data_IF_766568656088
#
_entry.id   IF_766568656088
#
_cell.length_a   1.000
_cell.length_b   1.000
_cell.length_c   1.000
_cell.angle_alpha   90.00
_cell.angle_beta   90.00
_cell.angle_gamma   90.00
#
_symmetry.space_group_name_H-M   'P 1'
#
loop_
_entity.id
_entity.type
_entity.pdbx_description
1 polymer ?
#
# COMPACT_ATOMS: atom_id res chain seq x y z
N UNK A 1 -5.15 0.64 25.46
CA UNK A 1 -6.12 1.49 25.19
C UNK A 1 -5.48 3.22 25.32
N UNK A 2 -5.31 3.28 24.13
CA UNK A 2 -4.40 4.58 24.55
C UNK A 2 -5.43 5.88 24.56
N UNK A 3 -5.45 6.81 25.70
CA UNK A 3 -5.95 7.49 25.96
C UNK A 3 -6.40 8.67 24.33
N UNK A 4 -7.51 8.65 24.38
CA UNK A 4 -8.32 9.67 23.36
C UNK A 4 -8.19 11.02 22.84
N UNK A 5 -7.75 11.97 24.07
CA UNK A 5 -6.95 12.66 23.81
C UNK A 5 -5.65 12.98 23.07
N UNK A 6 -4.76 11.76 22.75
CA UNK A 6 -3.66 11.47 22.41
C UNK A 6 -3.67 11.36 21.01
N UNK A 7 -4.51 10.44 20.75
CA UNK A 7 -4.95 9.85 19.14
C UNK A 7 -5.91 11.48 18.93
N UNK A 8 -6.74 11.71 19.42
CA UNK A 8 -7.41 12.54 18.55
C UNK A 8 -6.27 13.64 17.85
N UNK A 9 -4.93 13.84 18.88
CA UNK A 9 -4.19 15.03 18.26
C UNK A 9 -3.43 14.72 16.72
N UNK A 10 -2.85 13.29 17.02
CA UNK A 10 -2.19 12.70 15.91
C UNK A 10 -3.30 12.49 14.60
N UNK A 11 -4.18 12.53 14.82
CA UNK A 11 -5.23 12.20 13.30
C UNK A 11 -5.54 13.06 12.82
N UNK A 12 -6.02 14.39 13.05
CA UNK A 12 -6.91 15.20 13.32
C UNK A 12 -6.20 16.58 12.69
N UNK A 13 -4.41 16.84 12.62
CA UNK A 13 -3.88 17.75 12.08
C UNK A 13 -3.87 18.20 10.85
N UNK A 14 -4.92 17.22 9.75
CA UNK A 14 -3.98 17.09 8.42
C UNK A 14 -5.21 16.69 7.66
N UNK A 15 -6.92 16.24 8.15
CA UNK A 15 -7.79 15.77 7.67
C UNK A 15 -8.73 16.66 6.35
N UNK A 16 -8.64 16.56 5.56
CA UNK A 16 -9.01 17.11 4.59
C UNK A 16 -10.00 17.26 4.14
N UNK A 17 -11.14 18.32 4.95
CA UNK A 17 -12.37 17.94 5.72
C UNK A 17 -13.35 17.93 3.96
N UNK A 18 -13.02 18.59 2.83
CA UNK A 18 -13.22 18.45 1.76
C UNK A 18 -13.08 17.38 0.30
N UNK A 19 -12.97 16.19 1.19
CA UNK A 19 -12.33 15.13 0.39
C UNK A 19 -14.25 14.31 0.31
N UNK A 20 -14.46 14.28 -1.19
CA UNK A 20 -15.55 13.30 -1.64
C UNK A 20 -15.44 11.96 -0.81
N UNK A 21 -16.16 10.88 -0.26
CA UNK A 21 -16.36 9.92 0.71
C UNK A 21 -15.94 8.38 -0.70
N UNK A 22 -16.53 8.99 -1.78
CA UNK A 22 -15.57 8.23 -2.84
C UNK A 22 -14.74 8.21 -3.38
N UNK A 23 -13.93 9.69 -3.40
CA UNK A 23 -12.23 9.48 -4.00
C UNK A 23 -11.47 8.90 -2.39
N UNK A 24 -11.74 9.22 -1.25
CA UNK A 24 -11.32 8.73 0.12
C UNK A 24 -11.67 7.51 -0.25
N UNK A 25 -12.69 6.50 -0.70
CA UNK A 25 -12.48 5.24 -0.72
C UNK A 25 -11.71 4.42 -1.85
N UNK A 26 -11.57 5.21 -3.12
CA UNK A 26 -10.49 4.95 -4.04
C UNK A 26 -9.13 5.13 -3.20
N UNK A 27 -9.11 6.40 -2.90
CA UNK A 27 -7.72 6.38 -2.50
C UNK A 27 -7.20 5.19 -1.43
N UNK A 28 -8.12 4.67 0.15
CA UNK A 28 -7.99 3.54 0.90
C UNK A 28 -7.70 2.27 -0.15
N UNK A 29 -8.55 2.05 -1.09
CA UNK A 29 -8.69 0.67 -1.64
C UNK A 29 -6.97 0.97 -2.19
N UNK A 30 -6.73 1.96 -2.92
CA UNK A 30 -5.47 1.57 -4.04
C UNK A 30 -4.47 2.05 -2.59
N UNK A 31 -4.32 2.17 -1.58
CA UNK A 31 -3.52 2.12 -1.11
C UNK A 31 -3.29 0.70 -0.21
N UNK A 32 -4.44 0.11 0.35
CA UNK A 32 -4.31 -1.31 0.73
C UNK A 32 -3.71 -2.10 -0.57
N UNK A 33 -4.66 -1.94 -1.77
CA UNK A 33 -3.84 -2.69 -2.15
C UNK A 33 -2.44 -2.98 -3.02
N UNK A 34 -2.19 -1.97 -3.06
CA UNK A 34 -0.60 -1.34 -3.46
C UNK A 34 -0.11 -2.24 -2.12
N UNK A 35 0.10 -1.98 -1.27
CA UNK A 35 0.99 -2.43 0.13
C UNK A 35 0.79 -4.05 -0.09
N UNK A 36 -0.26 -4.50 -0.23
CA UNK A 36 -0.36 -6.44 -0.37
C UNK A 36 0.33 -6.31 -1.68
N UNK A 37 0.24 -6.06 -2.64
CA UNK A 37 0.88 -6.36 -3.44
C UNK A 37 2.51 -6.17 -3.98
N UNK A 38 3.00 -5.30 -3.53
CA UNK A 38 4.47 -5.22 -2.72
C UNK A 38 4.68 -5.82 -2.04
N UNK A 39 4.30 -6.14 -0.64
CA UNK A 39 4.46 -6.95 0.53
C UNK A 39 4.85 -8.45 -0.40
N UNK A 40 3.45 -8.87 -1.38
CA UNK A 40 3.87 -10.29 -1.97
C UNK A 40 4.91 -10.66 -2.88
N UNK A 41 4.90 -9.29 -3.38
CA UNK A 41 6.07 -9.21 -4.25
C UNK A 41 7.49 -9.84 -3.92
N UNK A 42 8.02 -8.44 -2.80
CA UNK A 42 9.14 -8.81 -1.94
C UNK A 42 8.65 -10.19 -1.36
N UNK A 43 8.32 -10.55 -0.90
CA UNK A 43 8.12 -11.69 -0.33
C UNK A 43 8.62 -13.35 -1.42
N UNK A 44 7.85 -12.97 -2.10
CA UNK A 44 8.33 -13.88 -3.24
C UNK A 44 9.89 -13.93 -4.02
N UNK A 45 10.83 -12.88 -3.18
CA UNK A 45 11.99 -12.37 -3.65
C UNK A 45 12.98 -13.04 -2.84
N UNK A 46 14.28 -13.66 -3.15
CA UNK A 46 15.72 -14.38 -2.49
C UNK A 46 16.91 -13.12 -2.47
N UNK A 47 17.60 -13.61 -1.77
CA UNK A 47 19.08 -12.71 -1.50
C UNK A 47 19.17 -11.97 -3.40
N UNK A 48 20.06 -13.45 -3.95
CA UNK A 48 20.59 -13.09 -5.02
C UNK A 48 19.62 -12.14 -6.00
N UNK A 49 18.34 -11.82 -6.04
CA UNK A 49 17.18 -11.42 -6.70
C UNK A 49 18.09 -9.74 -6.22
N UNK A 50 18.21 -9.30 -4.89
CA UNK A 50 18.62 -7.64 -4.82
C UNK A 50 19.78 -7.65 -5.04
N UNK A 51 20.74 -8.26 -5.29
CA UNK A 51 21.97 -8.52 -5.35
C UNK A 51 22.40 -8.03 -6.60
N UNK A 52 21.44 -8.17 -7.44
CA UNK A 52 21.28 -8.16 -9.08
C UNK A 52 20.37 -7.23 -9.09
N UNK A 53 19.98 -6.49 -8.37
CA UNK A 53 19.13 -5.46 -8.82
C UNK A 53 17.61 -5.86 -9.45
N UNK A 54 17.63 -6.94 -9.61
CA UNK A 54 16.22 -7.85 -10.40
C UNK A 54 14.81 -7.32 -9.21
N UNK A 55 14.88 -7.51 -8.11
CA UNK A 55 14.08 -7.68 -6.70
C UNK A 55 13.47 -5.82 -7.05
N UNK A 56 14.24 -4.66 -7.54
CA UNK A 56 13.81 -3.44 -7.66
C UNK A 56 12.72 -3.36 -9.34
N UNK A 57 13.37 -3.56 -10.13
CA UNK A 57 12.40 -4.00 -11.29
C UNK A 57 11.68 -4.64 -11.62
N UNK A 58 11.39 -6.07 -10.19
CA UNK A 58 10.19 -6.40 -10.30
C UNK A 58 9.36 -5.76 -10.06
N UNK A 59 9.81 -4.89 -8.31
CA UNK A 59 8.45 -4.09 -8.02
C UNK A 59 8.10 -2.82 -8.37
N UNK A 60 9.12 -2.43 -9.22
CA UNK A 60 8.86 -0.95 -9.94
C UNK A 60 7.34 -2.13 -10.75
N UNK A 61 7.71 -2.69 -11.77
CA UNK A 61 7.25 -3.85 -12.15
C UNK A 61 5.58 -4.11 -11.94
N UNK A 62 5.27 -4.36 -10.75
CA UNK A 62 4.12 -4.85 -9.77
C UNK A 62 3.87 -3.48 -9.98
N UNK A 63 4.01 -2.79 -8.99
CA UNK A 63 3.35 -1.49 -8.91
C UNK A 63 3.14 -0.78 -10.28
N UNK A 64 3.53 -0.59 -11.54
CA UNK A 64 3.29 0.47 -12.28
C UNK A 64 1.80 -0.88 -13.67
N UNK A 65 2.20 -2.02 -13.34
CA UNK A 65 1.29 -2.67 -14.11
C UNK A 65 -0.10 -2.87 -13.19
N UNK A 66 -0.36 -3.46 -11.64
CA UNK A 66 -1.03 -2.87 -10.83
C UNK A 66 -1.51 -1.47 -10.77
N UNK A 67 -1.15 -0.30 -10.84
CA UNK A 67 -1.73 0.72 -11.07
C UNK A 67 -2.54 0.96 -12.48
N UNK A 68 -1.57 0.50 -13.51
CA UNK A 68 -2.53 0.76 -15.08
C UNK A 68 -3.87 0.21 -14.78
N UNK A 69 -3.69 -1.08 -14.39
CA UNK A 69 -4.94 -2.08 -13.94
C UNK A 69 -6.45 -1.56 -13.39
N UNK A 70 -5.62 -0.72 -11.88
CA UNK A 70 -6.63 -0.52 -11.70
C UNK A 70 -7.57 0.46 -12.07
N UNK A 71 -6.16 1.95 -12.28
CA UNK A 71 -6.92 2.60 -13.19
C UNK A 71 -8.09 2.19 -14.45
N UNK A 72 -7.57 1.40 -15.60
CA UNK A 72 -8.37 0.52 -16.13
C UNK A 72 -9.83 0.13 -15.69
N UNK A 73 -9.36 -0.52 -14.83
CA UNK A 73 -10.95 -1.31 -14.08
C UNK A 73 -11.55 -0.02 -13.59
N UNK A 74 -11.81 0.93 -12.93
CA UNK A 74 -12.08 1.98 -12.72
C UNK A 74 -12.96 2.64 -13.78
N UNK A 75 -11.94 3.08 -14.70
CA UNK A 75 -12.37 3.91 -16.01
C UNK A 75 -13.59 2.96 -16.50
N UNK A 76 -13.56 1.76 -17.03
CA UNK A 76 -14.12 1.06 -17.49
C UNK A 76 -15.84 1.63 -15.95
N UNK A 77 -15.63 0.70 -14.86
CA UNK A 77 -16.57 0.43 -14.19
C UNK A 77 -17.84 1.82 -13.81
N UNK A 78 -16.72 3.23 -14.27
CA UNK A 78 -17.82 4.45 -14.66
C UNK A 78 -18.43 4.64 -15.50
N UNK A 79 -17.86 4.01 -17.00
CA UNK A 79 -18.58 3.91 -17.87
C UNK A 79 -19.74 3.20 -18.05
N UNK A 80 -19.50 1.79 -17.03
CA UNK A 80 -20.81 0.97 -17.25
C UNK A 80 -21.77 2.03 -15.99
N UNK A 81 -21.59 2.11 -14.97
CA UNK A 81 -22.35 3.65 -13.86
C UNK A 81 -22.74 4.82 -14.35
N UNK A 82 -22.33 5.56 -15.55
CA UNK A 82 -22.86 6.52 -15.69
C UNK A 82 -23.78 6.40 -17.48
N UNK A 83 -22.96 5.66 -18.04
CA UNK A 83 -24.16 5.02 -19.35
C UNK A 83 -23.37 6.40 -20.47
N UNK A 84 -22.51 7.05 -20.02
CA UNK A 84 -21.46 8.23 -20.68
C UNK A 84 -20.29 7.85 -20.84
N UNK A 85 -19.57 8.59 -22.00
CA UNK A 85 -18.16 8.41 -22.25
C UNK A 85 -17.45 8.54 -21.30
N UNK A 86 -16.24 8.05 -21.43
CA UNK A 86 -15.41 9.03 -19.96
C UNK A 86 -14.57 9.69 -20.39
N UNK A 87 -14.70 11.47 -20.00
CA UNK A 87 -13.69 12.02 -20.26
C UNK A 87 -12.27 12.10 -19.97
N UNK A 88 -11.48 12.99 -20.49
CA UNK A 88 -10.07 12.82 -20.03
C UNK A 88 -9.69 13.34 -18.38
N UNK A 89 -10.80 14.04 -18.14
CA UNK A 89 -10.55 14.70 -16.73
C UNK A 89 -10.87 13.29 -15.38
N UNK A 90 -11.64 12.63 -16.15
CA UNK A 90 -12.44 11.26 -15.23
C UNK A 90 -10.77 10.58 -15.12
N UNK A 91 -10.64 10.19 -16.19
CA UNK A 91 -8.86 9.13 -16.29
C UNK A 91 -8.06 10.13 -15.74
N UNK A 92 -7.46 11.92 -15.52
CA UNK A 92 -7.28 12.02 -14.56
C UNK A 92 -7.28 11.93 -13.46
N UNK A 93 -8.57 12.44 -13.10
CA UNK A 93 -9.07 11.78 -11.90
C UNK A 93 -8.62 10.51 -11.02
N UNK A 94 -9.04 9.42 -11.98
CA UNK A 94 -8.69 8.32 -11.38
C UNK A 94 -7.12 7.73 -11.14
N UNK A 95 -6.70 8.18 -12.19
CA UNK A 95 -4.94 8.53 -12.09
C UNK A 95 -4.64 8.71 -10.30
N UNK A 96 -4.92 10.12 -10.17
CA UNK A 96 -4.65 10.43 -8.75
C UNK A 96 -4.96 9.74 -7.80
N UNK A 97 -6.07 9.38 -7.96
CA UNK A 97 -7.05 8.53 -6.99
C UNK A 97 -6.14 7.20 -6.93
N UNK A 98 -5.61 6.67 -7.99
CA UNK A 98 -4.35 5.39 -7.31
C UNK A 98 -3.21 5.52 -7.07
N UNK A 99 -2.50 6.92 -7.01
CA UNK A 99 -0.96 6.86 -6.74
C UNK A 99 -0.73 6.62 -5.38
N UNK A 100 -1.81 6.34 -4.64
CA UNK A 100 -1.05 5.09 -3.56
C UNK A 100 -0.48 4.20 -4.20
N UNK A 101 -1.02 3.41 -4.85
CA UNK A 101 -0.17 2.18 -5.46
C UNK A 101 1.08 2.31 -5.59
N UNK A 102 1.31 3.10 -6.72
CA UNK A 102 2.97 3.37 -6.75
C UNK A 102 3.68 3.91 -5.88
N UNK A 103 2.91 4.72 -5.41
CA UNK A 103 3.57 5.70 -4.09
C UNK A 103 4.06 4.30 -2.59
N UNK A 104 2.86 3.15 -3.23
CA UNK A 104 3.20 2.01 -2.04
C UNK A 104 5.10 1.36 -2.14
N UNK A 105 5.42 1.37 -3.29
CA UNK A 105 6.88 0.71 -3.80
C UNK A 105 7.79 1.51 -3.35
N UNK A 106 8.13 2.97 -3.21
CA UNK A 106 8.96 3.83 -3.50
C UNK A 106 9.55 3.32 -1.99
N UNK A 107 9.21 3.65 -0.72
CA UNK A 107 10.23 3.09 0.43
C UNK A 107 11.07 1.84 0.04
N UNK A 108 10.38 0.60 -0.36
CA UNK A 108 10.86 -0.80 -0.43
C UNK A 108 11.94 -0.60 -1.22
N UNK A 109 11.49 0.04 -2.31
CA UNK A 109 12.60 0.39 -4.05
C UNK A 109 14.17 0.77 -3.08
N UNK A 110 13.65 2.13 -2.49
CA UNK A 110 14.99 2.41 -1.80
C UNK A 110 15.69 2.00 -1.13
N UNK A 111 14.79 0.71 -0.28
CA UNK A 111 15.74 -0.13 1.13
C UNK A 111 16.18 -1.14 -0.14
N UNK A 112 15.60 -1.96 -0.96
CA UNK A 112 16.07 -2.76 -1.47
C UNK A 112 17.43 -2.54 -2.34
N UNK A 113 17.42 -0.99 -3.30
CA UNK A 113 18.92 -0.84 -3.82
C UNK A 113 19.80 -0.49 -2.95
N UNK A 114 19.21 0.58 -1.91
CA UNK A 114 20.14 0.26 -0.39
C UNK A 114 21.19 -0.69 -0.04
N UNK A 115 20.73 -2.25 -0.42
CA UNK A 115 20.77 -3.40 -0.49
C UNK A 115 21.55 -4.06 -1.41
N UNK A 116 21.42 -3.62 -2.60
CA UNK A 116 21.78 -4.25 -3.95
C UNK A 116 23.17 -3.35 -3.82
N UNK A 117 23.24 -1.66 -3.42
CA UNK A 117 24.50 -1.21 -3.51
C UNK A 117 25.18 -1.63 -2.36
N UNK A 118 24.99 -2.40 -1.52
CA UNK A 118 25.80 -2.84 -0.31
C UNK A 118 26.08 -1.72 1.00
N UNK A 119 24.81 -0.90 1.22
CA UNK A 119 24.86 0.32 2.14
C UNK A 119 24.42 -0.28 3.41
N UNK A 120 23.50 -1.06 3.42
CA UNK A 120 22.87 -2.36 4.11
C UNK A 120 23.02 -3.99 3.55
N UNK A 121 23.12 -4.85 4.56
CA UNK A 121 23.35 -5.94 4.38
C UNK A 121 22.22 -6.35 4.23
N UNK A 122 21.94 -7.54 2.93
CA UNK A 122 20.78 -7.75 1.70
C UNK A 122 19.31 -8.49 2.60
N UNK A 123 19.69 -9.32 3.80
CA UNK A 123 18.78 -9.48 4.58
C UNK A 123 18.24 -9.10 5.14
N UNK A 124 18.85 -7.41 5.46
CA UNK A 124 18.45 -6.16 6.77
C UNK A 124 17.43 -5.35 5.26
N UNK A 125 17.54 -5.11 4.29
CA UNK A 125 17.13 -4.33 3.47
C UNK A 125 15.55 -5.18 2.99
N UNK A 126 15.67 -6.54 2.81
CA UNK A 126 14.37 -7.23 2.77
C UNK A 126 13.64 -7.01 4.15
N UNK A 127 13.72 -7.69 4.53
CA UNK A 127 13.59 -7.52 6.35
C UNK A 127 13.02 -6.23 6.80
N UNK A 128 13.78 -5.18 6.56
CA UNK A 128 13.19 -3.51 6.91
C UNK A 128 11.97 -3.32 5.74
N UNK A 129 12.15 -3.43 4.30
CA UNK A 129 10.93 -3.72 3.58
C UNK A 129 9.74 -4.21 3.49
N UNK A 130 9.93 -5.21 4.43
CA UNK A 130 8.76 -6.33 4.96
C UNK A 130 8.15 -5.47 6.05
N UNK A 131 9.06 -5.27 7.25
CA UNK A 131 8.60 -4.82 7.88
C UNK A 131 7.97 -3.30 7.69
N UNK A 132 8.38 -2.63 7.09
CA UNK A 132 7.63 -1.11 6.96
C UNK A 132 6.21 -1.23 6.33
N UNK A 133 5.93 -2.04 5.18
CA UNK A 133 4.67 -2.72 4.46
C UNK A 133 3.60 -3.44 5.65
N UNK A 134 4.40 -3.93 6.48
CA UNK A 134 3.56 -4.26 7.64
C UNK A 134 2.77 -3.56 8.61
N UNK A 135 3.59 -2.60 8.67
CA UNK A 135 3.38 -1.29 10.05
C UNK A 135 2.01 -0.64 8.99
N UNK A 136 2.13 -0.33 7.44
CA UNK A 136 1.36 0.16 6.73
C UNK A 136 0.29 -0.67 6.75
N UNK A 137 -0.08 -1.58 6.54
CA UNK A 137 -1.02 -2.16 6.76
C UNK A 137 -1.47 -2.54 7.96
N UNK A 138 -0.89 -2.33 9.11
CA UNK A 138 -1.45 -2.25 10.37
C UNK A 138 -2.41 -1.17 10.96
N UNK A 139 -1.44 0.23 9.95
CA UNK A 139 -2.11 1.38 10.63
C UNK A 139 -2.97 2.22 9.23
N UNK A 140 -3.89 1.10 8.71
CA UNK A 140 -4.76 1.41 7.60
C UNK A 140 -5.96 2.07 8.00
N UNK A 141 -6.27 1.85 9.39
CA UNK A 141 -7.58 2.15 10.22
C UNK A 141 -6.93 3.72 10.58
N UNK A 142 -5.64 3.91 11.01
CA UNK A 142 -5.40 5.73 11.29
C UNK A 142 -5.52 6.25 10.13
N UNK A 143 -5.16 5.53 8.70
CA UNK A 143 -4.98 6.21 7.49
C UNK A 143 -6.71 6.68 6.95
N UNK A 144 -7.42 5.69 7.13
CA UNK A 144 -9.30 6.03 6.84
C UNK A 144 -9.37 6.64 8.18
N UNK A 145 -8.96 7.18 9.20
CA UNK A 145 -9.69 8.26 10.04
C UNK A 145 -8.92 9.64 9.42
N UNK A 146 -8.05 9.73 9.05
CA UNK A 146 -7.31 10.81 8.73
C UNK A 146 -7.91 11.46 7.16
N UNK A 147 -8.19 9.96 6.31
CA UNK A 147 -8.84 10.67 4.84
C UNK A 147 -10.11 11.15 5.33
N UNK A 148 -11.38 10.47 6.36
CA UNK A 148 -12.54 10.66 6.31
C UNK A 148 -12.88 11.57 7.06
N UNK A 149 -12.05 11.95 7.76
CA UNK A 149 -12.16 12.78 9.13
C UNK A 149 -13.40 12.27 10.37
N UNK A 150 -13.11 11.01 10.34
CA UNK A 150 -13.61 10.38 10.91
C UNK A 150 -13.35 9.67 11.86
N UNK A 151 -14.11 9.14 13.14
CA UNK A 151 -13.24 7.51 13.84
C UNK A 151 -13.42 6.42 12.50
N UNK A 152 -12.44 5.83 12.90
CA UNK A 152 -12.84 4.31 11.79
C UNK A 152 -13.21 3.74 13.16
N UNK A 153 -14.23 3.01 11.77
CA UNK A 153 -15.06 1.71 13.39
C UNK A 153 -13.53 0.59 13.52
N UNK A 154 -14.43 0.13 14.75
CA UNK A 154 -13.30 -0.99 15.81
C UNK A 154 -13.07 -2.06 14.65
N UNK A 155 -14.33 -2.75 13.71
CA UNK A 155 -14.21 -3.22 12.89
C UNK A 155 -13.09 -3.56 11.17
N UNK A 156 -12.76 -1.87 11.21
CA UNK A 156 -11.72 -1.32 10.24
C UNK A 156 -10.21 -1.22 10.39
N UNK A 157 -9.87 -1.37 11.77
CA UNK A 157 -8.87 -1.36 12.84
C UNK A 157 -8.34 -2.74 12.79
N UNK A 158 -9.04 -3.68 13.21
CA UNK A 158 -9.56 -5.09 13.32
C UNK A 158 -9.06 -5.82 11.80
N UNK A 159 -9.50 -5.08 11.10
CA UNK A 159 -9.22 -5.55 9.33
C UNK A 159 -7.52 -5.36 9.06
N UNK A 160 -7.14 -4.38 9.40
CA UNK A 160 -6.20 -4.03 9.48
C UNK A 160 -5.08 -4.69 9.99
N UNK A 161 -5.56 -5.07 11.46
CA UNK A 161 -4.61 -5.77 11.92
C UNK A 161 -4.69 -7.16 11.47
N UNK A 162 -5.92 -8.08 10.97
CA UNK A 162 -6.09 -9.05 10.65
C UNK A 162 -5.01 -9.74 9.08
N UNK A 163 -5.14 -8.50 8.56
CA UNK A 163 -4.14 -8.11 7.04
C UNK A 163 -2.99 -8.45 7.55
N UNK A 164 -2.11 -7.68 8.70
CA UNK A 164 -1.04 -7.59 8.86
C UNK A 164 -0.43 -9.07 9.72
N UNK A 165 -1.80 -9.65 10.36
CA UNK A 165 -1.26 -11.18 10.49
C UNK A 165 -1.32 -12.08 9.57
N UNK A 166 -1.83 -12.21 9.01
CA UNK A 166 -2.21 -13.14 7.90
C UNK A 166 -0.72 -12.66 6.89
N UNK A 167 -0.74 -11.40 6.68
CA UNK A 167 1.14 -11.27 6.18
C UNK A 167 1.99 -11.85 6.90
N UNK A 168 1.98 -11.29 8.53
CA UNK A 168 2.99 -12.16 9.06
C UNK A 168 3.15 -13.71 9.34
N UNK A 169 1.92 -14.22 8.52
CA UNK A 169 2.18 -15.84 8.83
C UNK A 169 2.48 -16.54 7.62
N UNK A 170 2.19 -15.63 6.54
CA UNK A 170 2.74 -15.85 4.90
C UNK A 170 4.37 -15.85 5.48
N UNK A 171 4.85 -14.65 5.38
CA UNK A 171 6.02 -14.45 6.22
C UNK A 171 7.45 -15.86 6.51
N UNK A 172 6.61 -15.70 7.79
CA UNK A 172 7.06 -17.21 8.67
C UNK A 172 7.20 -18.20 7.95
N UNK A 173 5.98 -18.59 7.17
CA UNK A 173 5.91 -19.78 6.19
C UNK A 173 6.83 -19.85 4.99
N UNK A 174 7.29 -18.89 4.38
CA UNK A 174 8.13 -18.89 3.55
C UNK A 174 9.51 -18.95 4.18
N UNK A 175 10.00 -18.80 5.58
CA UNK A 175 11.42 -19.09 6.18
C UNK A 175 11.47 -20.35 6.54
N UNK A 176 10.24 -20.86 6.92
CA UNK A 176 10.07 -21.67 7.11
C UNK A 176 10.69 -23.15 6.23
N UNK A 177 9.83 -22.82 5.03
CA UNK A 177 9.98 -23.89 3.62
C UNK A 177 11.07 -23.66 3.12
N UNK A 178 12.02 -22.14 3.17
CA UNK A 178 13.09 -21.99 2.59
C UNK A 178 14.75 -22.81 3.52
N UNK A 179 13.61 -23.32 4.66
CA UNK A 179 15.22 -23.80 5.80
C UNK A 179 15.10 -25.46 5.38
#
# INVERSE_FOLDING_TARGET
MLDSTVRDRIVRYRANRGLPREDAAARISAYVYGNILIFAAILAMDEADVDHGRAIVVELGVAFSTFLAHVFSEVIARNVRSGAPTTRSDVLHELRDSIPIITSAVVPCLLLAAGAVQWLPVPMSIAASQVYLFVRLALVGFVVERLLARRASTHTLLAGVLMALIAAGIALLKVTLSY
#
